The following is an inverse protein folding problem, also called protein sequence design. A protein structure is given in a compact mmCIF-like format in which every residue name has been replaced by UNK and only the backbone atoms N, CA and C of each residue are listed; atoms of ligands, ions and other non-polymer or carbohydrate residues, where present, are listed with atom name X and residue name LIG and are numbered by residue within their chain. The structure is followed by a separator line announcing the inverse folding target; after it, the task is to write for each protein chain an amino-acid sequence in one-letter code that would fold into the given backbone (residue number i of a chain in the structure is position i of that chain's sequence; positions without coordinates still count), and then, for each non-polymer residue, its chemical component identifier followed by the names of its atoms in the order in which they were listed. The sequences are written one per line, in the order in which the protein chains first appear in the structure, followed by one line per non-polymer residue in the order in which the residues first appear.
data_IF_519829567180
#
_entry.id   IF_519829567180
#
_cell.length_a   1.000
_cell.length_b   1.000
_cell.length_c   1.000
_cell.angle_alpha   90.00
_cell.angle_beta   90.00
_cell.angle_gamma   90.00
#
_symmetry.space_group_name_H-M   'P 1'
#
loop_
_entity.id
_entity.type
_entity.pdbx_description
1 polymer ?
#
# COMPACT_ATOMS: atom_id res chain seq x y z
N UNK A 1 -9.01 46.03 18.40
CA UNK A 1 -8.51 44.90 18.13
C UNK A 1 -7.83 44.86 19.84
N UNK A 2 -7.97 43.33 19.89
CA UNK A 2 -6.86 43.09 21.39
C UNK A 2 -5.57 42.75 21.19
N UNK A 3 -4.54 43.04 21.95
CA UNK A 3 -3.23 42.99 21.21
C UNK A 3 -2.70 42.50 22.45
N UNK A 4 -2.54 41.38 22.87
CA UNK A 4 -1.84 40.75 23.91
C UNK A 4 0.25 40.75 23.33
N UNK A 5 0.66 40.42 24.27
CA UNK A 5 2.12 40.71 24.50
C UNK A 5 2.78 39.55 24.96
N UNK A 6 3.34 38.78 24.57
CA UNK A 6 4.31 37.45 25.01
C UNK A 6 5.55 37.95 24.85
N UNK A 7 6.80 37.65 26.09
CA UNK A 7 8.58 37.56 26.31
C UNK A 7 8.58 35.88 25.82
N UNK A 8 9.31 35.63 25.24
CA UNK A 8 9.98 34.47 25.20
C UNK A 8 11.81 34.96 24.93
N UNK A 9 12.26 33.78 25.89
CA UNK A 9 13.76 33.78 26.31
C UNK A 9 14.30 32.77 25.34
N UNK A 10 15.48 32.79 24.70
CA UNK A 10 16.25 31.20 24.32
C UNK A 10 17.12 31.21 25.04
N UNK A 11 17.21 29.85 25.56
CA UNK A 11 18.73 29.37 26.39
C UNK A 11 19.73 29.02 25.73
N UNK A 12 20.82 29.73 25.06
CA UNK A 12 21.46 29.11 23.81
C UNK A 12 22.45 28.00 24.22
N UNK A 13 23.04 27.87 25.62
CA UNK A 13 22.72 26.61 26.35
C UNK A 13 22.83 25.62 25.53
N UNK A 14 21.41 25.38 25.58
CA UNK A 14 20.27 24.72 24.80
C UNK A 14 20.67 24.56 23.42
N UNK A 15 20.65 23.28 22.87
CA UNK A 15 21.08 23.34 21.26
C UNK A 15 19.57 23.57 20.58
N UNK A 16 18.00 23.05 20.91
CA UNK A 16 17.06 23.30 20.17
C UNK A 16 16.83 24.89 20.62
N UNK A 17 16.95 25.61 21.14
CA UNK A 17 16.62 26.79 21.56
C UNK A 17 17.75 27.86 20.89
N UNK A 18 18.88 27.39 20.83
CA UNK A 18 19.54 28.11 19.90
C UNK A 18 19.68 27.58 18.64
N UNK A 19 19.20 26.48 17.79
CA UNK A 19 18.76 26.62 16.67
C UNK A 19 17.77 27.23 16.41
N UNK A 20 16.63 27.56 17.04
CA UNK A 20 15.47 28.20 16.94
C UNK A 20 15.96 29.74 16.91
N UNK A 21 16.82 30.10 17.46
CA UNK A 21 17.26 31.29 17.67
C UNK A 21 18.36 31.72 16.45
N UNK A 22 18.81 30.57 15.76
CA UNK A 22 19.60 30.81 14.55
C UNK A 22 18.83 30.71 13.39
N UNK A 23 17.58 30.10 13.44
CA UNK A 23 16.44 30.27 12.35
C UNK A 23 15.63 31.83 11.78
N UNK A 24 15.44 32.27 13.36
CA UNK A 24 15.38 33.36 13.61
C UNK A 24 15.72 34.31 12.87
N UNK A 25 17.33 34.59 13.30
CA UNK A 25 18.41 35.51 12.79
C UNK A 25 18.30 35.70 11.50
N UNK A 26 17.96 34.46 10.38
CA UNK A 26 17.79 34.19 9.12
C UNK A 26 16.85 35.26 8.62
N UNK A 27 15.64 35.16 9.52
CA UNK A 27 14.32 35.65 9.00
C UNK A 27 14.40 37.02 8.73
N UNK A 28 13.65 37.43 7.14
CA UNK A 28 13.46 38.85 7.07
C UNK A 28 12.53 39.56 7.75
N UNK A 29 12.04 39.45 8.27
CA UNK A 29 10.73 39.94 9.25
C UNK A 29 11.10 39.79 10.61
N UNK A 30 10.48 41.13 11.36
CA UNK A 30 10.77 40.80 12.97
C UNK A 30 10.40 39.81 13.46
N UNK A 31 11.15 39.60 14.48
CA UNK A 31 11.17 38.07 15.19
C UNK A 31 9.98 37.62 16.24
N UNK A 32 8.95 38.22 16.42
CA UNK A 32 7.58 37.97 16.88
C UNK A 32 6.95 37.70 15.60
N UNK A 33 6.89 38.02 14.43
CA UNK A 33 6.20 37.79 13.14
C UNK A 33 6.53 36.53 12.70
N UNK A 34 7.94 36.35 12.59
CA UNK A 34 8.48 35.18 12.09
C UNK A 34 8.04 33.75 13.03
N UNK A 35 8.05 34.18 14.78
CA UNK A 35 7.72 33.00 15.96
C UNK A 35 6.01 32.67 15.37
N UNK A 36 5.38 33.69 15.38
CA UNK A 36 3.94 33.78 14.92
C UNK A 36 3.40 32.75 13.69
N UNK A 37 4.31 33.01 12.77
CA UNK A 37 4.61 32.46 11.84
C UNK A 37 4.83 30.75 11.41
N UNK A 38 6.11 30.52 12.62
CA UNK A 38 6.37 29.07 12.69
C UNK A 38 5.32 28.54 13.42
N UNK A 39 4.74 29.04 14.57
CA UNK A 39 3.91 28.89 15.36
C UNK A 39 2.12 28.29 14.61
N UNK A 40 1.70 29.37 13.63
CA UNK A 40 0.81 28.71 12.89
C UNK A 40 0.93 27.64 11.84
N UNK A 41 1.97 27.34 11.10
CA UNK A 41 2.78 26.76 10.40
C UNK A 41 2.88 25.13 10.87
N UNK A 42 3.43 25.18 12.06
CA UNK A 42 3.03 23.72 12.79
C UNK A 42 1.86 23.46 13.22
N UNK A 43 1.47 23.96 13.89
CA UNK A 43 -0.26 24.04 14.15
C UNK A 43 -0.81 23.28 12.57
N UNK A 44 -0.72 24.05 11.63
CA UNK A 44 -1.40 23.43 10.66
C UNK A 44 -0.65 22.19 9.95
N UNK A 45 0.63 22.10 9.69
CA UNK A 45 1.24 20.97 9.63
C UNK A 45 0.97 19.64 10.38
N UNK A 46 1.20 20.12 11.69
CA UNK A 46 0.51 18.83 12.66
C UNK A 46 -1.19 18.66 12.59
N UNK A 47 -1.62 19.30 12.09
CA UNK A 47 -3.39 18.50 11.61
C UNK A 47 -3.27 17.60 10.37
N UNK A 48 -2.48 18.13 9.59
CA UNK A 48 -2.10 18.05 8.19
C UNK A 48 -1.59 16.39 8.37
N UNK A 49 -0.81 15.83 9.08
CA UNK A 49 0.07 15.05 9.23
C UNK A 49 -0.96 14.05 9.99
N UNK A 50 -1.87 14.42 10.87
CA UNK A 50 -2.91 13.37 11.82
C UNK A 50 -4.07 12.88 10.70
N UNK A 51 -4.14 13.62 9.42
CA UNK A 51 -5.06 13.55 8.69
C UNK A 51 -4.56 12.24 7.30
N UNK A 52 -3.16 12.27 7.25
CA UNK A 52 -2.15 11.62 6.24
C UNK A 52 -2.05 10.04 7.32
N UNK A 53 -1.90 10.52 8.27
CA UNK A 53 -1.60 8.95 9.35
C UNK A 53 -2.76 8.40 8.98
N UNK A 54 -4.21 8.86 9.25
CA UNK A 54 -5.54 8.09 8.95
C UNK A 54 -5.16 7.62 7.29
N UNK A 55 -5.17 8.74 6.17
CA UNK A 55 -5.30 8.03 5.35
C UNK A 55 -4.55 6.42 5.07
N UNK A 56 -2.92 6.61 5.39
CA UNK A 56 -2.37 5.15 5.28
C UNK A 56 -2.66 4.34 6.10
N UNK A 57 -3.28 4.27 7.36
CA UNK A 57 -3.59 3.09 7.67
C UNK A 57 -4.97 2.54 7.08
N UNK A 58 -5.85 3.59 6.52
CA UNK A 58 -7.33 3.41 5.82
C UNK A 58 -6.34 2.29 4.41
N UNK A 59 -5.24 3.37 3.64
CA UNK A 59 -4.55 2.22 2.47
C UNK A 59 -4.13 1.00 2.88
N UNK A 60 -3.63 0.98 3.99
CA UNK A 60 -3.33 -0.37 3.97
C UNK A 60 -4.72 -1.43 4.56
N UNK A 61 -5.38 -1.01 5.42
CA UNK A 61 -6.43 -1.33 5.51
C UNK A 61 -7.35 -2.30 4.33
N UNK A 62 -7.33 -1.33 3.72
CA UNK A 62 -8.15 -1.55 2.21
C UNK A 62 -7.23 -2.73 1.40
N UNK A 63 -5.99 -2.72 1.15
CA UNK A 63 -5.46 -3.78 1.08
C UNK A 63 -5.06 -4.83 1.23
N UNK A 64 -5.07 -5.09 2.65
CA UNK A 64 -4.91 -6.17 3.84
C UNK A 64 -6.54 -7.09 3.41
N UNK A 65 -7.48 -6.22 3.41
CA UNK A 65 -8.72 -6.58 2.91
C UNK A 65 -9.21 -7.25 1.96
N UNK A 66 -8.78 -6.44 0.38
CA UNK A 66 -8.43 -6.86 -0.80
C UNK A 66 -7.88 -8.44 -0.70
N UNK A 67 -6.60 -8.22 -0.17
CA UNK A 67 -5.62 -9.29 0.22
C UNK A 67 -6.40 -10.84 0.06
N UNK A 68 -7.02 -10.39 1.43
CA UNK A 68 -7.16 -11.62 2.25
C UNK A 68 -8.83 -12.18 1.18
N UNK A 69 -9.15 -11.28 0.72
CA UNK A 69 -10.74 -11.72 0.01
C UNK A 69 -9.67 -12.56 -1.44
N UNK A 70 -8.89 -11.78 -1.77
CA UNK A 70 -8.44 -12.86 -3.06
C UNK A 70 -7.66 -14.17 -2.31
N UNK A 71 -8.54 -15.34 -1.99
CA UNK A 71 -7.83 -16.14 -1.62
C UNK A 71 -7.25 -16.50 -3.31
N UNK A 72 -6.08 -16.62 -3.49
CA UNK A 72 -5.26 -17.30 -4.50
C UNK A 72 -4.89 -18.84 -4.64
N UNK A 73 -5.51 -19.37 -3.45
CA UNK A 73 -5.45 -20.65 -3.46
C UNK A 73 -7.24 -21.35 -3.69
N UNK A 74 -8.05 -20.46 -3.58
CA UNK A 74 -9.70 -20.66 -3.48
C UNK A 74 -10.18 -21.26 -5.13
N UNK A 75 -9.56 -20.55 -6.17
CA UNK A 75 -9.37 -21.19 -7.42
C UNK A 75 -8.55 -22.22 -7.51
N UNK A 76 -7.45 -22.69 -7.49
CA UNK A 76 -6.93 -23.63 -7.49
C UNK A 76 -7.47 -24.84 -7.15
N UNK A 77 -8.17 -24.71 -6.18
CA UNK A 77 -9.13 -26.14 -4.81
C UNK A 77 -10.40 -26.17 -5.94
N UNK A 78 -10.73 -25.64 -7.11
CA UNK A 78 -11.77 -26.23 -7.78
C UNK A 78 -11.57 -27.20 -8.93
N UNK A 79 -9.98 -26.78 -9.41
CA UNK A 79 -9.57 -27.81 -10.40
C UNK A 79 -9.39 -29.17 -9.15
N UNK A 80 -9.16 -29.77 -8.00
CA UNK A 80 -8.70 -30.45 -7.40
C UNK A 80 -10.04 -31.30 -6.80
N UNK A 81 -11.31 -30.86 -7.38
CA UNK A 81 -12.75 -31.68 -6.84
C UNK A 81 -12.95 -32.21 -8.26
N UNK A 82 -12.25 -33.47 -9.10
CA UNK A 82 -11.85 -34.44 -9.47
C UNK A 82 -13.55 -34.98 -9.55
N UNK A 83 -14.41 -35.21 -10.88
CA UNK A 83 -15.72 -35.31 -10.76
C UNK A 83 -15.99 -37.32 -10.23
N UNK A 84 -16.62 -37.61 -9.83
CA UNK A 84 -16.78 -39.22 -9.62
C UNK A 84 -16.66 -40.34 -10.98
N UNK A 85 -15.46 -40.22 -11.27
CA UNK A 85 -15.72 -41.34 -12.64
C UNK A 85 -16.88 -42.46 -12.64
N UNK A 86 -17.71 -42.22 -13.26
CA UNK A 86 -18.24 -43.30 -13.72
C UNK A 86 -17.93 -43.96 -14.53
N UNK A 87 -17.62 -45.65 -14.52
CA UNK A 87 -16.96 -46.35 -15.75
C UNK A 87 -18.45 -46.75 -16.50
N UNK A 88 -18.62 -46.76 -17.56
CA UNK A 88 -19.04 -47.84 -18.42
C UNK A 88 -18.25 -48.84 -18.93
N UNK A 89 -19.02 -50.18 -18.99
CA UNK A 89 -18.27 -51.65 -19.01
C UNK A 89 -17.64 -51.61 -20.43
N UNK A 90 -16.48 -52.44 -20.50
CA UNK A 90 -15.91 -52.77 -21.38
C UNK A 90 -16.69 -53.49 -22.86
N UNK A 91 -15.86 -53.24 -24.06
CA UNK A 91 -16.11 -54.63 -25.15
C UNK A 91 -14.97 -53.94 -26.37
N UNK A 92 -14.32 -54.70 -26.59
CA UNK A 92 -13.18 -55.04 -27.56
C UNK A 92 -13.72 -54.53 -29.07
N UNK A 93 -12.77 -54.04 -30.06
CA UNK A 93 -12.40 -54.09 -31.03
C UNK A 93 -11.49 -53.17 -32.01
N UNK A 94 -10.06 -53.52 -31.26
CA UNK A 94 -8.77 -52.66 -32.26
C UNK A 94 -7.85 -53.05 -33.49
N UNK A 95 -8.34 -53.18 -34.16
CA UNK A 95 -7.70 -54.57 -35.00
C UNK A 95 -7.79 -53.51 -36.50
N UNK A 96 -8.75 -53.06 -36.95
CA UNK A 96 -8.95 -52.06 -38.23
C UNK A 96 -8.18 -51.30 -38.36
N UNK A 97 -7.79 -50.51 -37.11
CA UNK A 97 -6.89 -48.99 -37.29
C UNK A 97 -5.81 -49.31 -37.26
N UNK A 98 -5.04 -50.38 -36.90
CA UNK A 98 -4.00 -50.01 -37.07
C UNK A 98 -3.06 -50.27 -38.07
N UNK A 99 -3.73 -51.34 -39.20
CA UNK A 99 -3.68 -51.26 -40.40
C UNK A 99 -3.79 -50.23 -41.65
N UNK A 100 -4.65 -49.57 -41.39
CA UNK A 100 -5.07 -47.78 -41.27
C UNK A 100 -4.14 -47.10 -41.64
N UNK A 101 -3.70 -47.15 -39.82
CA UNK A 101 -2.54 -46.27 -39.56
C UNK A 101 -1.00 -46.38 -40.41
N UNK A 102 -0.89 -47.38 -40.68
CA UNK A 102 0.19 -48.21 -41.64
C UNK A 102 0.44 -48.33 -42.10
N UNK A 103 -0.90 -47.52 -43.49
CA UNK A 103 -1.23 -47.35 -44.72
C UNK A 103 -0.61 -45.59 -45.28
N UNK A 104 -0.94 -44.88 -43.59
CA UNK A 104 -0.93 -43.84 -44.08
C UNK A 104 0.49 -43.25 -43.85
N UNK A 105 1.08 -43.76 -43.59
CA UNK A 105 3.13 -43.42 -43.38
C UNK A 105 3.54 -44.07 -44.48
N UNK A 106 2.90 -44.59 -45.35
CA UNK A 106 3.95 -44.92 -46.78
C UNK A 106 3.45 -44.02 -47.86
N UNK A 107 2.66 -42.91 -47.56
CA UNK A 107 1.96 -41.79 -48.67
C UNK A 107 3.27 -40.72 -48.68
N UNK A 108 4.36 -40.71 -48.00
CA UNK A 108 4.97 -39.50 -47.98
C UNK A 108 6.94 -39.72 -48.27
#
# INVERSE_FOLDING_TARGET
MSVRNVKIRFNLDKENDRRAYDYLQGAEKSYSKAVISVICGFMELSERTATEDAFLERVISTIREEVGKSNPLGGLLQFVQTPPAQTPAEKENNAETEETVLAFLDSF
#
